data_IF_234727564530
#
_entry.id   IF_234727564530
#
_cell.length_a   1.000
_cell.length_b   1.000
_cell.length_c   1.000
_cell.angle_alpha   90.00
_cell.angle_beta   90.00
_cell.angle_gamma   90.00
#
_symmetry.space_group_name_H-M   'P 1'
#
loop_
_entity.id
_entity.type
_entity.pdbx_description
1 polymer ?
#
# COMPACT_ATOMS: atom_id res chain seq x y z
N UNK A 1 50.97 20.82 -80.20
CA UNK A 1 49.88 21.63 -78.67
C UNK A 1 50.27 20.56 -77.24
N UNK A 2 50.10 20.91 -76.30
CA UNK A 2 51.04 22.30 -75.32
C UNK A 2 50.34 22.00 -74.35
N UNK A 3 51.71 22.07 -73.41
CA UNK A 3 51.89 21.96 -71.86
C UNK A 3 51.46 20.93 -70.55
N UNK A 4 51.89 21.03 -69.99
CA UNK A 4 52.36 21.55 -68.94
C UNK A 4 53.23 20.43 -67.75
N UNK A 5 54.55 20.71 -67.83
CA UNK A 5 55.47 19.76 -66.83
C UNK A 5 54.88 20.23 -64.99
N UNK A 6 55.33 19.10 -64.22
CA UNK A 6 55.76 18.96 -63.09
C UNK A 6 55.24 19.95 -61.64
N UNK A 7 55.47 19.08 -60.49
CA UNK A 7 56.25 19.35 -59.67
C UNK A 7 55.35 18.48 -57.96
N UNK A 8 55.96 17.26 -58.05
CA UNK A 8 56.54 17.23 -56.38
C UNK A 8 55.45 17.42 -55.34
N UNK A 9 55.46 15.45 -54.78
CA UNK A 9 56.37 15.18 -53.67
C UNK A 9 56.36 15.28 -52.36
N UNK A 10 55.52 14.11 -51.77
CA UNK A 10 55.85 13.27 -50.42
C UNK A 10 55.04 13.95 -49.12
N UNK A 11 54.45 13.57 -48.25
CA UNK A 11 54.13 13.63 -47.02
C UNK A 11 53.41 12.62 -46.35
N UNK A 12 54.31 11.54 -45.60
CA UNK A 12 53.62 11.04 -44.84
C UNK A 12 53.16 10.94 -43.89
N UNK A 13 52.38 10.00 -43.28
CA UNK A 13 51.21 10.70 -42.15
C UNK A 13 51.90 10.56 -40.93
N UNK A 14 51.99 11.94 -40.44
CA UNK A 14 52.80 11.98 -39.03
C UNK A 14 52.12 12.06 -37.58
N UNK A 15 52.25 11.66 -36.81
CA UNK A 15 52.24 11.57 -35.28
C UNK A 15 51.15 11.68 -34.45
N UNK A 16 50.42 10.94 -33.82
CA UNK A 16 49.84 11.17 -32.16
C UNK A 16 50.43 12.31 -31.46
N UNK A 17 49.45 12.73 -30.69
CA UNK A 17 49.43 12.88 -29.45
C UNK A 17 48.75 14.46 -29.30
N UNK A 18 47.41 14.88 -28.74
CA UNK A 18 47.08 15.75 -27.79
C UNK A 18 46.12 15.03 -26.53
N UNK A 19 46.71 14.67 -25.58
CA UNK A 19 45.90 14.27 -24.03
C UNK A 19 45.09 15.22 -23.89
N UNK A 20 43.84 15.73 -24.24
CA UNK A 20 43.13 16.58 -23.40
C UNK A 20 42.02 16.37 -22.49
N UNK A 21 42.93 15.24 -21.36
CA UNK A 21 42.49 15.25 -20.37
C UNK A 21 41.30 16.88 -19.71
N UNK A 22 40.55 17.41 -19.80
CA UNK A 22 39.69 18.42 -19.33
C UNK A 22 39.81 17.18 -18.00
N UNK A 23 39.91 17.84 -17.00
CA UNK A 23 39.46 17.61 -15.61
C UNK A 23 38.72 18.58 -15.55
N UNK A 24 37.51 18.06 -15.72
CA UNK A 24 36.35 18.79 -15.23
C UNK A 24 36.30 18.45 -13.56
N UNK A 25 36.63 19.79 -12.68
CA UNK A 25 36.99 19.76 -11.29
C UNK A 25 35.40 20.16 -11.13
N UNK A 26 34.57 18.51 -10.61
CA UNK A 26 33.66 18.14 -10.20
C UNK A 26 33.51 18.87 -9.08
N UNK A 27 32.44 20.23 -9.08
CA UNK A 27 32.51 21.10 -7.94
C UNK A 27 31.84 20.66 -6.59
N UNK A 28 32.65 20.37 -5.75
CA UNK A 28 32.02 19.41 -4.54
C UNK A 28 30.48 19.83 -4.19
N UNK A 29 29.92 19.42 -3.94
CA UNK A 29 28.13 20.52 -4.13
C UNK A 29 28.13 19.65 -2.65
N UNK A 30 28.10 21.08 -1.77
CA UNK A 30 27.62 20.71 -0.56
C UNK A 30 26.46 19.94 0.06
N UNK A 31 26.79 19.51 0.97
CA UNK A 31 26.02 18.08 1.61
C UNK A 31 24.44 18.96 1.56
N UNK A 32 23.98 18.65 0.81
CA UNK A 32 22.33 18.91 1.08
C UNK A 32 21.71 18.60 2.33
N UNK A 33 21.56 19.88 3.51
CA UNK A 33 21.05 19.74 4.68
C UNK A 33 19.89 18.47 4.73
N UNK A 34 19.68 17.33 5.31
CA UNK A 34 18.69 16.25 5.13
C UNK A 34 17.29 17.50 5.99
N UNK A 35 16.64 17.93 5.14
CA UNK A 35 15.34 18.39 5.24
C UNK A 35 14.48 17.74 6.94
N UNK A 36 14.51 18.51 7.38
CA UNK A 36 13.45 17.93 8.63
C UNK A 36 12.27 17.55 8.52
N UNK A 37 11.52 18.08 7.06
CA UNK A 37 10.11 17.75 6.53
C UNK A 37 10.15 16.46 5.61
N UNK A 38 9.51 15.49 6.14
CA UNK A 38 9.25 14.47 4.77
C UNK A 38 8.19 14.85 3.79
N UNK A 39 8.77 15.10 2.54
CA UNK A 39 7.48 15.30 1.50
C UNK A 39 7.47 14.23 0.50
N UNK A 40 6.23 14.09 -0.44
CA UNK A 40 6.15 13.16 -1.30
C UNK A 40 5.53 11.62 -0.57
N UNK A 41 5.10 10.46 -1.73
CA UNK A 41 4.18 9.81 -1.53
C UNK A 41 4.88 8.82 -0.31
N UNK A 42 6.04 8.83 0.48
CA UNK A 42 6.47 7.70 1.12
C UNK A 42 7.07 8.56 2.45
N UNK A 43 6.14 9.65 2.49
CA UNK A 43 6.68 11.01 3.54
C UNK A 43 6.45 10.36 4.94
N UNK A 44 5.31 9.54 5.25
CA UNK A 44 4.98 8.44 6.54
C UNK A 44 5.58 7.28 7.41
N UNK A 45 6.44 6.69 5.43
CA UNK A 45 7.27 5.96 5.54
C UNK A 45 8.96 6.33 6.26
N UNK A 46 9.15 7.56 5.85
CA UNK A 46 10.32 7.90 5.89
C UNK A 46 10.37 8.44 7.40
N UNK A 47 9.59 8.72 7.85
CA UNK A 47 9.09 9.23 9.16
C UNK A 47 9.06 8.02 10.30
N UNK A 48 8.67 7.09 9.97
CA UNK A 48 8.48 6.05 10.81
C UNK A 48 9.94 5.36 10.56
N UNK A 49 11.10 5.53 9.81
CA UNK A 49 12.23 5.15 9.60
C UNK A 49 13.34 5.97 10.12
N UNK A 50 12.72 6.78 10.87
CA UNK A 50 13.56 8.08 11.45
C UNK A 50 14.07 8.94 10.28
N UNK A 51 14.23 8.94 9.43
CA UNK A 51 14.91 9.53 8.06
C UNK A 51 14.79 10.91 7.93
N UNK A 52 13.28 11.66 8.79
CA UNK A 52 12.79 12.46 9.14
C UNK A 52 11.91 13.05 10.18
N UNK A 53 11.63 14.11 10.79
CA UNK A 53 11.44 14.29 11.77
C UNK A 53 9.27 14.32 11.93
N UNK A 54 9.14 14.97 11.01
CA UNK A 54 7.77 15.63 10.72
C UNK A 54 7.08 15.25 9.17
N UNK A 55 5.91 14.45 8.79
CA UNK A 55 5.63 14.92 7.94
C UNK A 55 5.01 16.14 7.13
N UNK A 56 4.93 16.59 6.20
CA UNK A 56 4.14 17.86 5.80
C UNK A 56 3.03 18.22 6.53
N UNK A 57 2.20 17.67 6.81
CA UNK A 57 0.83 17.29 7.42
C UNK A 57 1.12 17.79 8.82
N UNK A 58 2.24 17.64 9.63
CA UNK A 58 2.63 17.91 11.11
C UNK A 58 2.77 16.39 11.96
N UNK A 59 2.79 15.39 11.13
CA UNK A 59 2.64 13.87 11.82
C UNK A 59 4.12 13.16 11.93
N UNK A 60 4.17 13.33 13.11
CA UNK A 60 5.87 12.62 13.86
C UNK A 60 5.83 10.74 13.70
N UNK A 61 6.42 10.43 14.34
CA UNK A 61 6.90 8.80 14.71
C UNK A 61 5.46 8.46 15.71
N UNK A 62 5.63 8.91 16.75
CA UNK A 62 4.62 8.75 17.79
C UNK A 62 2.95 8.37 17.15
N UNK A 63 2.49 9.17 16.41
CA UNK A 63 1.26 9.11 15.83
C UNK A 63 1.34 8.15 14.89
N UNK A 64 2.11 7.43 14.15
CA UNK A 64 1.90 6.46 12.68
C UNK A 64 2.17 5.24 13.63
N UNK A 65 1.46 4.42 12.51
CA UNK A 65 1.62 2.93 12.50
C UNK A 65 1.38 2.32 11.26
N UNK A 66 2.27 0.84 11.48
CA UNK A 66 1.91 0.03 9.78
C UNK A 66 0.59 -1.23 10.29
N UNK A 67 0.13 -0.43 9.06
CA UNK A 67 -0.76 -2.19 8.85
C UNK A 67 -0.11 -3.54 8.32
N UNK A 68 -2.17 -4.54 8.28
CA UNK A 68 -1.09 -5.83 7.99
C UNK A 68 -1.11 -6.10 6.68
N UNK A 69 -0.74 -4.96 5.76
CA UNK A 69 -0.43 -4.87 4.42
C UNK A 69 0.81 -3.44 4.36
N UNK A 70 1.58 -3.43 5.09
CA UNK A 70 3.03 -2.97 5.31
C UNK A 70 3.15 -0.97 5.32
N UNK A 71 1.23 -0.66 4.78
CA UNK A 71 1.08 0.55 4.70
C UNK A 71 1.00 1.24 5.90
N UNK A 72 1.86 2.74 6.00
CA UNK A 72 1.60 3.51 7.20
C UNK A 72 0.79 4.19 6.94
N UNK A 73 0.11 4.14 8.30
CA UNK A 73 -1.21 5.10 8.37
C UNK A 73 -1.10 5.81 9.75
N UNK A 74 -1.67 6.95 9.97
CA UNK A 74 -2.13 7.56 11.02
C UNK A 74 -2.49 6.71 12.03
N UNK A 75 -2.57 6.71 13.26
CA UNK A 75 -3.17 5.86 14.68
C UNK A 75 -4.73 6.28 14.93
N UNK A 76 -4.66 7.68 14.39
CA UNK A 76 -6.22 8.21 14.13
C UNK A 76 -6.97 7.55 13.44
N UNK A 77 -6.21 7.35 11.95
CA UNK A 77 -7.02 6.67 11.05
C UNK A 77 -7.36 5.32 11.12
N UNK A 78 -6.15 4.52 11.99
CA UNK A 78 -6.60 3.25 12.00
C UNK A 78 -7.91 3.19 13.31
N UNK A 79 -7.73 4.02 13.93
CA UNK A 79 -8.58 3.98 15.21
C UNK A 79 -10.14 4.56 14.51
N UNK A 80 -10.31 5.22 13.52
CA UNK A 80 -11.71 5.35 13.03
C UNK A 80 -12.09 4.32 12.27
N UNK A 81 -11.23 3.32 11.48
CA UNK A 81 -11.48 2.33 10.51
C UNK A 81 -12.01 0.88 11.66
N UNK A 82 -11.29 0.95 12.80
CA UNK A 82 -11.75 0.25 13.48
C UNK A 82 -13.24 0.61 14.55
N UNK A 83 -13.29 1.70 14.11
CA UNK A 83 -15.38 2.22 15.25
C UNK A 83 -15.90 1.98 14.06
N UNK A 84 -15.63 1.93 13.00
CA UNK A 84 -16.63 2.08 11.80
C UNK A 84 -17.00 0.54 11.25
N UNK A 85 -16.08 -0.54 11.35
CA UNK A 85 -15.82 -1.79 11.15
C UNK A 85 -16.82 -2.40 12.28
N UNK A 86 -17.36 -2.06 13.49
CA UNK A 86 -18.45 -2.63 14.20
C UNK A 86 -19.70 -2.47 14.03
N UNK A 87 -19.66 -1.30 12.95
CA UNK A 87 -21.37 -2.13 12.46
C UNK A 87 -21.65 -2.83 11.12
N UNK A 88 -20.14 -3.56 10.73
CA UNK A 88 -20.34 -4.55 9.73
C UNK A 88 -19.33 -5.39 9.94
N UNK A 89 -19.30 -5.82 11.57
CA UNK A 89 -18.77 -7.25 11.77
C UNK A 89 -19.76 -8.29 12.07
N UNK A 90 -21.22 -7.58 12.75
CA UNK A 90 -21.87 -8.66 12.86
C UNK A 90 -22.73 -9.48 11.09
N UNK A 91 -22.64 -8.35 10.31
CA UNK A 91 -23.09 -9.58 9.28
C UNK A 91 -21.65 -10.33 8.24
N UNK A 92 -20.98 -9.51 8.81
CA UNK A 92 -19.42 -10.88 7.93
C UNK A 92 -19.48 -11.59 8.91
N UNK A 93 -19.07 -11.85 10.01
CA UNK A 93 -19.60 -13.19 10.76
C UNK A 93 -20.70 -13.98 10.68
N UNK A 94 -21.95 -13.51 10.55
CA UNK A 94 -22.90 -14.22 9.80
C UNK A 94 -22.52 -14.87 8.88
N UNK A 95 -22.21 -14.04 7.74
CA UNK A 95 -21.70 -14.70 6.22
C UNK A 95 -20.50 -15.51 6.25
N UNK A 96 -19.31 -16.01 7.32
CA UNK A 96 -18.76 -16.59 7.66
C UNK A 96 -19.46 -18.02 8.17
N UNK A 97 -19.85 -17.78 8.86
CA UNK A 97 -20.62 -18.75 9.62
C UNK A 97 -21.62 -19.93 8.32
N UNK A 98 -22.72 -19.10 7.79
CA UNK A 98 -22.80 -19.63 6.89
C UNK A 98 -22.28 -20.50 5.36
N UNK A 99 -21.29 -19.33 5.26
CA UNK A 99 -20.24 -20.18 4.23
C UNK A 99 -19.63 -21.38 4.72
N UNK A 100 -18.96 -21.86 6.21
CA UNK A 100 -18.53 -22.86 7.04
C UNK A 100 -19.50 -24.19 6.66
N UNK A 101 -21.44 -23.46 6.89
CA UNK A 101 -22.52 -24.63 7.06
C UNK A 101 -22.45 -25.03 5.79
N UNK A 102 -22.17 -23.82 4.52
CA UNK A 102 -22.41 -24.76 3.11
C UNK A 102 -21.39 -25.30 2.24
N UNK A 103 -20.19 -25.01 3.56
CA UNK A 103 -18.82 -25.59 2.54
C UNK A 103 -18.48 -25.20 1.28
N UNK A 104 -18.63 -24.10 0.92
CA UNK A 104 -18.73 -23.30 -0.56
C UNK A 104 -17.32 -22.69 -0.37
N UNK A 105 -16.33 -23.22 -1.26
CA UNK A 105 -14.98 -22.71 -1.94
C UNK A 105 -14.63 -21.85 -2.63
N UNK A 106 -14.46 -20.58 -2.89
CA UNK A 106 -14.25 -20.19 -3.94
C UNK A 106 -15.09 -18.35 -3.57
N UNK A 107 -15.58 -17.13 -5.14
CA UNK A 107 -15.96 -17.07 -4.86
C UNK A 107 -17.51 -17.22 -5.06
N UNK A 108 -18.64 -16.96 -4.41
CA UNK A 108 -19.80 -16.81 -4.58
C UNK A 108 -20.77 -15.60 -4.11
N UNK A 109 -21.32 -15.12 -5.26
CA UNK A 109 -22.20 -13.91 -5.22
C UNK A 109 -23.32 -13.66 -3.98
N UNK A 110 -23.52 -13.28 -3.28
CA UNK A 110 -24.48 -12.92 -2.06
C UNK A 110 -25.99 -12.28 -3.24
N UNK A 111 -26.81 -13.13 -3.02
CA UNK A 111 -27.95 -13.06 -3.16
C UNK A 111 -27.72 -13.14 -4.62
N UNK A 112 -27.13 -13.88 -5.31
CA UNK A 112 -27.33 -13.82 -7.08
C UNK A 112 -28.13 -14.69 -7.19
N UNK A 113 -28.19 -14.95 -8.67
CA UNK A 113 -29.04 -16.25 -9.82
C UNK A 113 -28.44 -17.88 -8.95
N UNK A 114 -27.59 -17.82 -8.68
CA UNK A 114 -27.42 -19.15 -7.90
C UNK A 114 -27.94 -19.68 -7.00
N UNK A 115 -28.15 -20.70 -6.54
CA UNK A 115 -29.10 -21.28 -5.29
C UNK A 115 -28.17 -21.28 -4.09
N UNK A 116 -26.97 -21.42 -4.63
CA UNK A 116 -25.49 -21.52 -3.57
C UNK A 116 -25.81 -19.92 -2.76
N UNK A 117 -26.33 -18.66 -3.81
CA UNK A 117 -26.18 -17.52 -3.56
C UNK A 117 -27.02 -17.10 -3.21
N UNK A 118 -28.21 -17.03 -3.38
CA UNK A 118 -29.76 -17.52 -2.21
C UNK A 118 -29.50 -18.00 -0.99
N UNK A 119 -29.37 -19.19 -0.89
CA UNK A 119 -28.97 -20.16 0.63
C UNK A 119 -28.13 -19.56 1.44
N UNK A 120 -26.95 -18.43 0.79
CA UNK A 120 -26.08 -17.66 1.76
C UNK A 120 -26.46 -16.83 2.44
N UNK A 121 -27.55 -15.73 1.30
CA UNK A 121 -28.14 -14.45 1.75
C UNK A 121 -28.96 -15.37 3.09
N UNK A 122 -29.74 -15.83 2.51
CA UNK A 122 -30.88 -16.38 3.21
C UNK A 122 -30.36 -17.15 4.71
N UNK A 123 -29.41 -18.00 4.94
CA UNK A 123 -28.61 -18.08 6.35
C UNK A 123 -27.72 -17.03 6.85
N UNK A 124 -27.00 -16.19 5.97
CA UNK A 124 -26.49 -15.16 6.68
C UNK A 124 -27.03 -13.88 7.08
N UNK A 125 -28.75 -13.94 6.95
CA UNK A 125 -29.91 -13.42 7.45
C UNK A 125 -30.09 -13.99 8.34
N UNK A 126 -30.58 -15.17 8.47
CA UNK A 126 -30.74 -16.14 10.17
C UNK A 126 -29.80 -16.05 11.01
N UNK A 127 -28.79 -16.32 10.95
CA UNK A 127 -27.71 -16.36 12.01
C UNK A 127 -27.75 -14.74 12.45
N UNK A 128 -27.81 -13.74 11.76
CA UNK A 128 -27.75 -12.47 12.26
C UNK A 128 -28.58 -12.02 13.03
N UNK A 129 -29.85 -12.39 12.59
CA UNK A 129 -31.34 -12.38 13.21
C UNK A 129 -31.14 -13.20 14.68
N UNK A 130 -31.12 -14.45 14.38
CA UNK A 130 -30.69 -15.36 15.71
C UNK A 130 -29.91 -14.89 16.74
N UNK A 131 -28.59 -14.42 16.07
CA UNK A 131 -27.36 -13.60 17.20
C UNK A 131 -28.02 -12.15 17.79
N UNK A 132 -28.99 -11.18 16.85
CA UNK A 132 -28.84 -9.94 17.72
C UNK A 132 -29.90 -10.36 18.66
N UNK A 133 -31.34 -11.70 18.51
CA UNK A 133 -32.35 -12.42 19.58
C UNK A 133 -31.58 -13.28 21.21
N UNK A 134 -30.88 -13.70 20.89
CA UNK A 134 -29.73 -14.42 22.05
C UNK A 134 -28.74 -13.19 22.92
N UNK A 135 -28.47 -11.94 22.22
CA UNK A 135 -27.88 -11.18 23.21
C UNK A 135 -29.18 -10.07 23.49
N UNK A 136 -30.19 -10.18 23.52
CA UNK A 136 -31.44 -9.75 23.68
C UNK A 136 -32.11 -10.56 24.96
N UNK A 137 -31.62 -11.83 25.30
CA UNK A 137 -32.46 -12.23 26.78
C UNK A 137 -31.00 -12.93 27.48
N UNK A 138 -30.85 -12.67 28.59
CA UNK A 138 -29.99 -13.75 29.40
C UNK A 138 -31.15 -13.85 30.52
N UNK A 139 -32.38 -14.18 30.71
CA UNK A 139 -33.37 -13.90 31.35
C UNK A 139 -34.59 -15.06 30.98
N UNK A 140 -34.17 -15.01 29.89
CA UNK A 140 -35.34 -16.81 29.53
C UNK A 140 -34.83 -18.05 29.59
N UNK A 141 -33.71 -18.00 29.84
CA UNK A 141 -32.91 -19.74 29.88
C UNK A 141 -32.99 -20.32 31.28
N UNK A 142 -33.42 -19.48 31.93
CA UNK A 142 -33.59 -20.22 33.87
C UNK A 142 -35.17 -21.04 33.43
N UNK A 143 -35.77 -20.46 32.98
CA UNK A 143 -37.42 -20.71 32.54
C UNK A 143 -37.66 -22.32 32.18
N UNK A 144 -36.49 -23.06 31.78
CA UNK A 144 -36.66 -23.79 30.81
C UNK A 144 -36.45 -25.35 31.66
N UNK A 145 -36.13 -25.30 33.13
CA UNK A 145 -35.08 -26.51 33.53
C UNK A 145 -36.36 -26.59 35.11
N UNK A 146 -37.13 -26.56 35.00
CA UNK A 146 -38.44 -27.17 35.68
C UNK A 146 -38.82 -28.52 35.22
#
# INVERSE_FOLDING_TARGET
MALAMKASKTGSKAMKAMKVTKVMKKKAMKAKRVAKVAKGRMAKAMVLAGKREKTTGGLKQDNLTKNKNGKVVSKKASAHGKRAFRHIEGWVEAVMAAREALHTKGFVAINGKSLQGQALYGGGFLVLTLRSLSLMSPAATEEIRL
#
